data_IF_120603372388
#
_entry.id   IF_120603372388
#
_cell.length_a   1.000
_cell.length_b   1.000
_cell.length_c   1.000
_cell.angle_alpha   90.00
_cell.angle_beta   90.00
_cell.angle_gamma   90.00
#
_symmetry.space_group_name_H-M   'P 1'
#
loop_
_entity.id
_entity.type
_entity.pdbx_description
1 polymer ?
#
# COMPACT_ATOMS: atom_id res chain seq x y z
N UNK A 1 -4.22 -0.86 43.21
CA UNK A 1 -4.35 -1.20 41.91
C UNK A 1 -2.88 -2.07 41.45
N UNK A 2 -3.58 -3.08 40.71
CA UNK A 2 -2.16 -3.80 39.83
C UNK A 2 -2.47 -3.41 38.03
N UNK A 3 -1.81 -3.14 37.60
CA UNK A 3 -1.98 -2.94 35.86
C UNK A 3 -0.63 -3.81 35.34
N UNK A 4 -1.30 -4.55 34.66
CA UNK A 4 -0.66 -5.57 33.55
C UNK A 4 -0.56 -5.30 32.23
N UNK A 5 0.61 -5.30 32.23
CA UNK A 5 0.94 -6.13 30.24
C UNK A 5 0.20 -6.98 30.02
N UNK A 6 -0.11 -7.20 28.31
CA UNK A 6 -1.03 -8.41 28.48
C UNK A 6 -0.43 -9.77 28.96
N UNK A 7 -0.81 -10.51 29.33
CA UNK A 7 -0.74 -11.57 29.85
C UNK A 7 -0.63 -12.95 28.95
N UNK A 8 -1.47 -12.31 27.85
CA UNK A 8 -1.58 -13.59 26.67
C UNK A 8 -0.48 -13.93 26.15
N UNK A 9 -0.38 -15.38 25.35
CA UNK A 9 1.16 -15.70 24.08
C UNK A 9 2.16 -14.94 23.36
N UNK A 10 2.83 -14.51 23.52
CA UNK A 10 3.59 -13.75 22.69
C UNK A 10 4.36 -14.41 21.23
N UNK A 11 4.57 -13.20 20.83
CA UNK A 11 4.93 -13.54 19.40
C UNK A 11 6.42 -13.65 19.23
N UNK A 12 7.49 -13.99 18.29
CA UNK A 12 8.56 -14.48 18.22
C UNK A 12 9.77 -13.59 18.45
N UNK A 13 9.23 -11.88 18.25
CA UNK A 13 9.73 -11.14 19.32
C UNK A 13 10.21 -10.80 20.75
N UNK A 14 9.26 -11.76 21.58
CA UNK A 14 8.61 -11.65 22.59
C UNK A 14 8.23 -10.45 23.14
N UNK A 15 7.71 -9.74 22.85
CA UNK A 15 7.29 -8.34 23.55
C UNK A 15 5.77 -8.91 23.63
N UNK A 16 5.28 -7.97 25.01
CA UNK A 16 4.25 -8.63 25.66
C UNK A 16 3.34 -7.51 24.83
N UNK A 17 3.43 -6.81 23.75
CA UNK A 17 2.15 -6.09 23.32
C UNK A 17 2.22 -6.64 21.11
N UNK A 18 3.01 -7.68 21.06
CA UNK A 18 3.24 -8.40 19.79
C UNK A 18 2.44 -9.91 20.46
N UNK A 19 1.25 -9.92 20.36
CA UNK A 19 0.22 -11.04 20.65
C UNK A 19 0.40 -11.94 19.90
N UNK A 20 1.12 -13.32 19.96
CA UNK A 20 0.66 -14.84 18.83
C UNK A 20 -0.78 -15.20 19.15
N UNK A 21 -1.48 -15.28 20.64
CA UNK A 21 -2.80 -15.97 20.20
C UNK A 21 -3.60 -15.07 22.02
N UNK A 22 -4.55 -14.48 21.28
CA UNK A 22 -5.14 -12.94 22.54
C UNK A 22 -6.32 -14.05 23.46
N UNK A 23 -6.02 -15.76 22.64
CA UNK A 23 -7.57 -16.17 23.62
C UNK A 23 -6.40 -17.64 24.24
N UNK A 24 -5.08 -17.04 24.17
CA UNK A 24 -4.96 -18.15 25.20
C UNK A 24 -3.72 -16.99 26.33
N UNK A 25 -3.51 -17.90 27.34
CA UNK A 25 -2.39 -16.69 28.30
C UNK A 25 -0.94 -17.38 28.01
N UNK A 26 0.10 -17.14 28.24
CA UNK A 26 1.67 -17.33 27.96
C UNK A 26 1.82 -18.48 28.70
N UNK A 27 2.57 -19.74 27.73
CA UNK A 27 2.39 -20.61 29.29
C UNK A 27 3.54 -20.85 29.90
N UNK A 28 4.55 -19.61 29.45
CA UNK A 28 5.49 -19.32 30.33
C UNK A 28 5.64 -19.01 31.80
N UNK A 29 4.38 -18.43 32.09
CA UNK A 29 3.45 -17.97 33.58
C UNK A 29 3.17 -18.69 34.11
N UNK A 30 3.29 -20.07 34.03
CA UNK A 30 2.55 -21.39 34.58
C UNK A 30 3.95 -22.21 34.50
N UNK A 31 3.43 -23.46 35.50
CA UNK A 31 4.83 -24.80 35.31
C UNK A 31 4.22 -25.15 34.02
N UNK A 32 5.37 -26.35 33.61
CA UNK A 32 5.33 -26.61 32.15
C UNK A 32 4.73 -28.02 32.02
N UNK A 33 4.04 -27.63 30.59
CA UNK A 33 2.66 -28.69 30.82
C UNK A 33 1.29 -28.15 31.27
N UNK A 34 1.18 -27.01 31.56
CA UNK A 34 -0.35 -26.64 32.05
C UNK A 34 -1.08 -26.30 31.04
N UNK A 35 -2.27 -26.80 31.01
CA UNK A 35 -3.45 -27.14 30.11
C UNK A 35 -3.98 -25.63 30.11
N UNK A 36 -4.34 -25.35 28.71
CA UNK A 36 -5.05 -23.85 28.68
C UNK A 36 -6.17 -23.93 29.15
N UNK A 37 -7.14 -24.88 29.98
CA UNK A 37 -8.07 -24.20 30.70
C UNK A 37 -7.79 -23.99 31.95
N UNK A 38 -6.76 -24.88 32.28
CA UNK A 38 -6.27 -24.48 33.63
C UNK A 38 -5.06 -23.96 34.12
N UNK A 39 -4.87 -22.75 32.85
CA UNK A 39 -4.39 -21.55 32.71
C UNK A 39 -5.18 -19.98 33.23
N UNK A 40 -6.30 -20.36 32.22
CA UNK A 40 -7.72 -19.58 32.73
C UNK A 40 -7.60 -18.93 34.18
N UNK A 41 -8.18 -21.17 34.84
CA UNK A 41 -8.09 -21.39 36.26
C UNK A 41 -7.75 -20.14 37.17
N UNK A 42 -6.24 -20.75 36.93
CA UNK A 42 -5.41 -20.17 37.72
C UNK A 42 -4.88 -18.39 37.78
N UNK A 43 -5.04 -17.62 36.25
CA UNK A 43 -5.54 -16.15 36.41
C UNK A 43 -6.64 -15.91 37.14
N UNK A 44 -7.62 -16.17 36.83
CA UNK A 44 -9.14 -15.77 37.56
C UNK A 44 -8.88 -16.58 39.15
N UNK A 45 -8.28 -17.20 39.90
CA UNK A 45 -7.92 -17.64 41.23
C UNK A 45 -6.75 -16.16 42.14
N UNK A 46 -5.78 -16.08 40.84
CA UNK A 46 -5.26 -15.08 41.30
C UNK A 46 -5.48 -13.34 41.03
N UNK A 47 -6.36 -12.94 40.23
CA UNK A 47 -7.12 -11.84 40.41
C UNK A 47 -8.07 -11.95 41.71
N UNK A 48 -9.01 -13.21 41.96
CA UNK A 48 -9.80 -13.24 43.20
C UNK A 48 -8.96 -13.24 44.42
N UNK A 49 -7.56 -13.72 44.35
CA UNK A 49 -7.05 -13.64 45.90
C UNK A 49 -6.23 -12.26 46.02
N UNK A 50 -6.14 -11.17 44.56
CA UNK A 50 -5.64 -9.75 44.58
C UNK A 50 -6.98 -9.01 45.22
N UNK A 51 -8.09 -9.17 45.04
CA UNK A 51 -9.20 -8.38 45.19
C UNK A 51 -9.70 -8.65 46.74
N UNK A 52 -9.14 -10.01 47.16
CA UNK A 52 -9.29 -10.13 48.83
C UNK A 52 -8.70 -9.54 49.52
N UNK A 53 -7.41 -9.46 48.67
CA UNK A 53 -6.15 -8.60 49.75
C UNK A 53 -6.31 -6.81 49.41
N UNK A 54 -7.75 -6.71 48.97
CA UNK A 54 -8.00 -5.19 48.54
C UNK A 54 -7.28 -4.38 47.26
N UNK A 55 -6.75 -5.35 46.21
CA UNK A 55 -5.94 -4.93 45.02
C UNK A 55 -6.96 -5.47 44.16
N UNK A 56 -7.23 -3.79 43.07
CA UNK A 56 -7.53 -4.31 42.11
C UNK A 56 -6.82 -4.43 40.96
N UNK A 57 -6.95 -5.91 40.11
CA UNK A 57 -6.34 -5.69 38.30
C UNK A 57 -6.84 -5.10 37.65
N UNK A 58 -6.38 -4.55 36.19
CA UNK A 58 -6.21 -4.08 35.02
C UNK A 58 -5.01 -4.50 34.22
N UNK A 59 -5.56 -4.74 32.75
CA UNK A 59 -4.71 -5.55 31.35
C UNK A 59 -4.90 -4.36 30.48
N UNK A 60 -3.92 -4.71 30.21
CA UNK A 60 -3.73 -3.99 28.48
C UNK A 60 -4.28 -4.19 27.67
N UNK A 61 -5.40 -3.76 26.49
CA UNK A 61 -5.93 -4.97 25.58
C UNK A 61 -5.47 -4.28 23.90
N UNK A 62 -5.04 -5.06 23.33
CA UNK A 62 -3.93 -4.57 22.05
C UNK A 62 -5.18 -4.89 20.98
N UNK A 63 -5.72 -3.68 20.52
CA UNK A 63 -6.85 -3.59 19.27
C UNK A 63 -6.09 -3.45 17.75
N UNK A 64 -4.83 -2.76 18.28
CA UNK A 64 -4.44 -2.39 16.65
C UNK A 64 -3.81 -3.43 15.92
N UNK A 65 -3.12 -4.23 16.42
CA UNK A 65 -2.30 -5.60 15.83
C UNK A 65 -2.14 -6.56 16.43
N UNK A 66 -1.52 -7.81 15.95
CA UNK A 66 -0.97 -8.81 16.22
C UNK A 66 -0.14 -9.47 16.26
N UNK A 67 0.53 -10.46 16.47
CA UNK A 67 2.16 -10.71 16.28
C UNK A 67 1.86 -11.18 14.54
N UNK A 68 3.06 -10.80 14.02
CA UNK A 68 3.50 -11.51 12.88
C UNK A 68 3.23 -13.17 12.30
N UNK A 69 3.63 -13.39 13.18
CA UNK A 69 3.44 -15.25 13.57
C UNK A 69 2.57 -15.78 13.95
N UNK A 70 1.49 -15.08 14.32
CA UNK A 70 0.21 -15.84 14.55
C UNK A 70 -0.46 -16.63 13.47
N UNK A 71 -0.68 -17.86 14.09
CA UNK A 71 -1.01 -18.66 12.45
C UNK A 71 -2.49 -18.94 12.08
N UNK A 72 -3.22 -18.03 13.42
CA UNK A 72 -4.86 -17.60 12.44
C UNK A 72 -4.68 -16.77 11.22
N UNK A 73 -3.18 -16.03 11.37
CA UNK A 73 -3.19 -15.51 9.98
C UNK A 73 -2.97 -16.13 8.97
N UNK A 74 -2.69 -17.24 8.88
CA UNK A 74 -2.67 -17.90 7.71
C UNK A 74 -4.50 -18.23 7.17
N UNK A 75 -5.12 -18.63 7.77
CA UNK A 75 -6.37 -19.21 8.05
C UNK A 75 -7.39 -17.81 7.46
N UNK A 76 -6.75 -16.71 8.17
CA UNK A 76 -7.68 -15.44 7.70
C UNK A 76 -6.60 -14.48 7.12
N UNK A 77 -6.16 -14.38 5.86
CA UNK A 77 -5.02 -13.09 5.61
C UNK A 77 -6.24 -11.79 5.33
N UNK A 78 -7.00 -11.80 5.25
CA UNK A 78 -7.85 -10.32 5.06
C UNK A 78 -8.01 -9.67 5.77
N UNK A 79 -7.72 -10.04 7.74
CA UNK A 79 -7.45 -9.39 8.22
C UNK A 79 -6.69 -8.17 8.60
N UNK A 80 -5.73 -8.11 8.11
CA UNK A 80 -4.73 -7.45 8.03
C UNK A 80 -4.59 -6.84 6.59
N UNK A 81 -4.21 -5.59 6.13
CA UNK A 81 -3.63 -4.81 4.94
C UNK A 81 -3.11 -5.76 3.76
N UNK A 82 -3.50 -5.87 2.94
CA UNK A 82 -3.12 -7.39 1.88
C UNK A 82 -3.04 -6.81 0.40
N UNK A 83 -2.37 -6.51 -0.71
CA UNK A 83 -2.89 -6.10 -1.74
C UNK A 83 -4.23 -6.32 -3.07
N UNK A 84 -5.08 -7.40 -1.78
CA UNK A 84 -6.42 -7.66 -2.63
C UNK A 84 -7.08 -6.08 -1.65
N UNK A 85 -7.21 -6.08 -0.38
CA UNK A 85 -8.39 -5.44 -0.08
C UNK A 85 -7.58 -3.72 0.17
N UNK A 86 -6.45 -3.64 0.11
CA UNK A 86 -5.61 -2.40 0.27
C UNK A 86 -5.00 -2.31 -1.12
N UNK A 87 -5.44 -2.44 -1.65
CA UNK A 87 -4.19 -2.11 -3.65
C UNK A 87 -3.60 -1.25 -3.35
N UNK A 88 -4.00 0.45 -2.76
CA UNK A 88 -3.05 1.58 -3.01
C UNK A 88 -1.66 1.20 -1.87
N UNK A 89 -1.30 -0.08 -1.14
CA UNK A 89 -0.36 -0.25 -0.52
C UNK A 89 0.59 -1.26 -2.02
N UNK A 90 0.08 -1.41 -2.87
CA UNK A 90 0.86 -1.88 -3.75
C UNK A 90 2.52 -1.70 -4.45
N UNK A 91 2.27 0.06 -4.27
CA UNK A 91 3.73 0.42 -4.75
C UNK A 91 4.94 0.65 -3.33
N UNK A 92 4.30 0.71 -2.08
CA UNK A 92 4.80 0.85 -0.78
C UNK A 92 5.41 -0.93 -0.89
N UNK A 93 4.23 -1.94 -0.81
CA UNK A 93 5.04 -3.11 -0.97
C UNK A 93 6.22 -3.89 -1.73
N UNK A 94 6.00 -2.88 -3.11
CA UNK A 94 7.30 -3.57 -4.37
C UNK A 94 8.65 -2.73 -3.73
N UNK A 95 8.52 -1.90 -3.30
CA UNK A 95 9.89 -0.77 -2.44
C UNK A 95 10.34 -1.65 -1.57
N UNK A 96 9.28 -2.00 -0.77
CA UNK A 96 10.12 -2.54 0.78
C UNK A 96 10.10 -3.86 0.43
N UNK A 97 9.70 -4.64 -0.14
CA UNK A 97 10.25 -5.79 -0.62
C UNK A 97 11.46 -5.93 -1.68
N UNK A 98 11.65 -4.93 -2.46
CA UNK A 98 13.47 -4.70 -3.03
C UNK A 98 13.86 -4.10 -2.27
N UNK A 99 13.70 -3.64 -0.98
CA UNK A 99 14.70 -2.87 0.30
C UNK A 99 15.47 -3.62 1.03
N UNK A 100 14.11 -4.91 0.92
CA UNK A 100 14.88 -6.13 2.27
C UNK A 100 15.92 -6.61 1.18
N UNK A 101 15.41 -7.07 -0.23
CA UNK A 101 16.15 -7.71 -1.27
C UNK A 101 17.77 -7.26 -1.57
N UNK A 102 17.70 -5.63 -1.66
CA UNK A 102 18.89 -5.17 -1.34
C UNK A 102 19.97 -5.01 0.00
N UNK A 103 19.36 -5.22 0.60
CA UNK A 103 19.65 -5.65 1.85
C UNK A 103 20.49 -6.75 1.80
N UNK A 104 19.69 -7.85 1.76
CA UNK A 104 20.80 -9.08 1.77
C UNK A 104 21.77 -9.00 0.76
N UNK A 105 21.54 -8.46 -0.28
CA UNK A 105 22.37 -8.67 -1.91
C UNK A 105 23.75 -7.44 -1.59
N UNK A 106 23.75 -6.88 -0.61
CA UNK A 106 24.90 -5.57 -0.56
C UNK A 106 26.11 -6.45 -0.22
N UNK A 107 26.41 -7.22 0.05
CA UNK A 107 27.64 -7.56 0.22
C UNK A 107 27.88 -8.07 -1.35
N UNK A 108 27.45 -8.77 -2.09
CA UNK A 108 27.03 -9.24 -3.21
C UNK A 108 27.36 -8.13 -4.34
N UNK A 109 26.74 -6.76 -4.04
CA UNK A 109 26.79 -5.74 -4.82
C UNK A 109 28.31 -4.94 -4.40
N UNK A 110 29.21 -5.38 -3.92
CA UNK A 110 30.31 -4.73 -3.06
C UNK A 110 30.07 -3.85 -2.38
N UNK A 111 28.97 -3.31 -1.36
CA UNK A 111 28.15 -2.55 -0.45
C UNK A 111 28.88 -2.69 1.17
N UNK A 112 29.11 -1.74 1.47
CA UNK A 112 29.53 -2.07 3.08
C UNK A 112 28.52 -2.61 3.87
N UNK A 113 28.61 -3.53 4.96
CA UNK A 113 27.68 -4.07 5.92
C UNK A 113 27.95 -3.71 6.93
N UNK A 114 28.66 -2.84 7.15
CA UNK A 114 29.24 -2.14 8.73
C UNK A 114 29.73 -0.77 8.23
N UNK A 115 29.19 0.27 8.72
CA UNK A 115 29.03 1.53 8.51
C UNK A 115 30.11 2.08 9.28
N UNK A 116 31.32 2.78 8.83
CA UNK A 116 32.18 3.42 9.80
C UNK A 116 32.10 4.84 9.89
N UNK A 117 31.71 5.96 8.64
CA UNK A 117 31.64 6.80 8.39
C UNK A 117 30.31 6.86 7.40
N UNK A 118 29.87 8.59 7.19
CA UNK A 118 29.12 9.08 6.14
C UNK A 118 29.51 8.32 4.72
N UNK A 119 30.63 8.55 4.76
CA UNK A 119 30.65 7.59 2.74
C UNK A 119 30.47 6.73 2.53
N UNK A 120 30.68 5.57 3.67
CA UNK A 120 30.19 4.46 3.72
C UNK A 120 28.10 4.81 3.57
N UNK A 121 27.84 5.19 4.58
CA UNK A 121 26.30 5.46 3.97
C UNK A 121 25.77 6.22 2.69
N UNK A 122 26.79 7.38 2.51
CA UNK A 122 25.80 7.32 0.52
C UNK A 122 26.66 6.53 -0.35
N UNK A 123 27.28 5.61 0.07
CA UNK A 123 27.50 4.36 -1.35
C UNK A 123 25.98 3.62 -0.77
N UNK A 124 25.47 3.43 0.22
CA UNK A 124 24.46 2.44 0.21
C UNK A 124 23.03 3.51 -0.14
N UNK A 125 23.45 4.57 -0.04
CA UNK A 125 21.65 5.53 -0.78
C UNK A 125 22.37 5.80 -2.38
N UNK A 126 23.40 6.07 -3.04
CA UNK A 126 23.84 5.68 -3.87
C UNK A 126 23.46 4.59 -4.91
N UNK A 127 23.75 3.18 -3.91
CA UNK A 127 23.06 1.69 -4.09
C UNK A 127 21.27 1.72 -4.47
N UNK A 128 21.08 2.49 -3.12
CA UNK A 128 19.38 1.88 -3.03
C UNK A 128 18.87 2.91 -4.45
N UNK A 129 19.17 4.12 -5.03
CA UNK A 129 18.86 4.96 -6.20
C UNK A 129 19.40 3.99 -7.41
N UNK A 130 20.43 3.13 -7.19
CA UNK A 130 20.14 2.74 -8.96
C UNK A 130 20.15 1.34 -8.90
N UNK A 131 19.69 0.60 -7.92
CA UNK A 131 19.30 -0.85 -7.57
C UNK A 131 17.95 -1.00 -7.26
N UNK A 132 17.43 -0.06 -6.75
CA UNK A 132 15.89 0.40 -5.78
C UNK A 132 15.31 0.99 -6.52
N UNK A 133 15.63 1.88 -6.41
CA UNK A 133 14.12 3.19 -6.91
C UNK A 133 14.21 3.04 -8.63
N UNK A 134 15.28 3.11 -8.94
CA UNK A 134 15.30 3.20 -10.43
C UNK A 134 15.17 1.88 -11.57
N UNK A 135 15.10 0.93 -10.75
CA UNK A 135 14.94 -0.19 -11.51
C UNK A 135 13.25 -0.18 -11.43
N UNK A 136 12.56 -0.28 -10.19
CA UNK A 136 11.15 -0.34 -9.76
C UNK A 136 10.00 0.49 -10.69
N UNK A 137 10.51 1.91 -10.95
CA UNK A 137 10.14 2.77 -11.93
C UNK A 137 8.40 3.47 -11.21
N UNK A 138 8.46 3.73 -9.97
CA UNK A 138 7.92 3.98 -8.78
C UNK A 138 6.28 4.58 -9.61
N UNK A 139 7.16 6.00 -10.53
CA UNK A 139 6.02 6.96 -11.22
C UNK A 139 5.49 6.28 -11.61
N UNK A 140 5.55 5.12 -12.18
CA UNK A 140 4.27 4.81 -13.13
C UNK A 140 2.57 4.34 -12.49
N UNK A 141 3.10 4.57 -10.95
CA UNK A 141 1.88 4.62 -10.15
C UNK A 141 1.25 5.79 -10.49
N UNK A 142 1.75 6.92 -10.47
CA UNK A 142 1.38 7.95 -10.47
C UNK A 142 0.69 8.26 -11.82
N UNK A 143 1.21 8.55 -13.15
CA UNK A 143 1.03 8.97 -14.24
C UNK A 143 0.03 8.28 -15.38
N UNK A 144 0.03 8.67 -16.14
CA UNK A 144 -0.56 8.11 -17.55
C UNK A 144 0.30 7.19 -18.06
N UNK A 145 -0.10 5.96 -19.02
CA UNK A 145 0.97 5.43 -19.86
C UNK A 145 0.36 6.54 -21.48
N UNK A 146 1.19 7.18 -21.71
CA UNK A 146 0.95 8.36 -22.98
C UNK A 146 1.43 7.18 -24.22
N UNK A 147 1.58 6.12 -24.41
CA UNK A 147 2.22 5.62 -25.55
C UNK A 147 0.43 4.60 -25.35
N UNK A 148 -0.17 3.69 -24.76
CA UNK A 148 -0.86 2.82 -24.68
C UNK A 148 -2.25 3.85 -25.07
N UNK A 149 -2.03 5.31 -24.10
CA UNK A 149 -3.45 5.90 -24.50
C UNK A 149 -3.84 6.64 -25.40
N UNK A 150 -2.44 7.23 -26.33
CA UNK A 150 -2.54 7.52 -27.79
C UNK A 150 -3.04 6.12 -28.71
N UNK A 151 -2.45 4.98 -28.18
CA UNK A 151 -2.65 4.13 -29.38
C UNK A 151 -3.87 3.67 -29.04
N UNK A 152 -4.77 3.64 -27.92
CA UNK A 152 -6.04 3.10 -28.21
C UNK A 152 -7.16 4.48 -28.38
N UNK A 153 -6.71 5.69 -28.24
CA UNK A 153 -7.86 6.63 -28.90
C UNK A 153 -7.58 6.91 -30.46
N UNK A 154 -6.23 6.34 -31.37
CA UNK A 154 -6.17 6.21 -32.37
C UNK A 154 -7.17 5.59 -33.15
N UNK A 155 -6.99 3.62 -32.10
CA UNK A 155 -7.98 3.04 -32.95
C UNK A 155 -9.34 3.14 -32.80
N UNK A 156 -10.07 3.72 -31.90
CA UNK A 156 -11.23 4.87 -31.52
C UNK A 156 -11.28 6.00 -32.53
N UNK A 157 -10.57 6.69 -33.16
CA UNK A 157 -10.12 7.56 -34.05
C UNK A 157 -11.35 8.00 -35.01
N UNK A 158 -11.83 6.79 -35.54
CA UNK A 158 -12.98 6.63 -36.69
C UNK A 158 -14.20 6.06 -36.12
N UNK A 159 -14.55 5.91 -35.28
CA UNK A 159 -15.89 5.21 -34.12
C UNK A 159 -16.46 6.96 -34.39
N UNK A 160 -18.31 6.43 -34.22
CA UNK A 160 -18.71 7.55 -33.89
C UNK A 160 -18.85 7.79 -32.59
N UNK A 161 -17.81 9.07 -32.48
CA UNK A 161 -17.96 9.23 -31.27
C UNK A 161 -18.61 10.96 -30.50
N UNK A 162 -18.47 10.83 -29.68
CA UNK A 162 -19.43 12.83 -28.86
C UNK A 162 -17.84 13.63 -29.31
N UNK A 163 -18.15 14.73 -29.79
CA UNK A 163 -17.45 16.03 -29.42
C UNK A 163 -17.00 16.25 -28.16
N UNK A 164 -15.85 16.97 -28.18
CA UNK A 164 -15.27 17.25 -26.48
C UNK A 164 -16.13 18.67 -25.99
N UNK A 165 -16.99 18.51 -25.33
CA UNK A 165 -17.90 19.61 -24.89
C UNK A 165 -16.90 20.73 -23.80
N UNK A 166 -16.86 21.99 -24.04
CA UNK A 166 -16.06 22.51 -23.94
C UNK A 166 -14.78 22.73 -24.64
N UNK A 167 -14.07 22.23 -25.54
CA UNK A 167 -13.60 22.64 -26.44
C UNK A 167 -13.41 24.28 -27.04
N UNK A 168 -12.21 24.15 -27.04
CA UNK A 168 -12.28 25.87 -27.60
C UNK A 168 -10.71 26.36 -28.68
N UNK A 169 -10.95 26.47 -30.03
CA UNK A 169 -9.84 26.46 -30.79
C UNK A 169 -8.71 27.34 -30.40
N UNK A 170 -8.90 28.56 -29.37
CA UNK A 170 -8.16 29.44 -28.62
C UNK A 170 -7.48 29.05 -27.89
N UNK A 171 -8.05 27.72 -27.06
CA UNK A 171 -7.40 27.53 -25.89
C UNK A 171 -5.72 27.13 -25.78
N UNK A 172 -5.06 27.17 -24.88
CA UNK A 172 -3.70 26.92 -25.12
C UNK A 172 -3.32 25.05 -24.55
N UNK A 173 -2.42 25.05 -24.82
CA UNK A 173 -1.97 23.24 -24.39
C UNK A 173 -2.28 23.02 -22.76
N UNK A 174 -2.41 24.22 -22.29
CA UNK A 174 -2.53 23.61 -20.72
C UNK A 174 -4.23 23.85 -20.22
N UNK A 175 -4.87 24.32 -20.59
CA UNK A 175 -6.29 24.39 -20.86
C UNK A 175 -7.00 23.09 -21.13
N UNK A 176 -6.29 22.97 -22.85
CA UNK A 176 -6.66 21.95 -23.46
C UNK A 176 -6.60 20.11 -22.71
N UNK A 177 -5.19 20.34 -21.96
CA UNK A 177 -4.76 19.70 -20.99
C UNK A 177 -5.86 19.30 -19.79
N UNK A 178 -6.25 20.59 -18.94
CA UNK A 178 -7.10 20.20 -17.93
C UNK A 178 -8.26 19.88 -18.30
N UNK A 179 -8.58 19.93 -19.60
CA UNK A 179 -10.19 19.72 -20.09
C UNK A 179 -10.46 18.23 -20.76
N UNK A 180 -8.97 17.99 -20.97
CA UNK A 180 -9.02 16.21 -21.37
C UNK A 180 -9.43 15.37 -19.88
N UNK A 181 -8.17 16.63 -18.98
CA UNK A 181 -8.23 15.64 -17.46
C UNK A 181 -9.37 15.36 -16.74
N UNK A 182 -10.45 16.63 -16.96
CA UNK A 182 -11.58 16.99 -16.33
C UNK A 182 -12.70 15.78 -16.91
N UNK A 183 -12.51 15.67 -18.45
CA UNK A 183 -13.57 14.82 -19.37
C UNK A 183 -13.13 13.31 -19.37
N UNK A 184 -12.21 13.25 -19.41
CA UNK A 184 -11.55 12.14 -20.05
C UNK A 184 -10.78 10.90 -19.00
N UNK A 185 -10.32 11.66 -17.66
CA UNK A 185 -9.72 10.53 -16.67
C UNK A 185 -10.23 9.49 -16.02
N UNK A 186 -9.98 8.37 -16.25
CA UNK A 186 -10.53 7.12 -15.30
C UNK A 186 -8.99 6.66 -14.78
N UNK A 187 -9.96 6.46 -13.10
CA UNK A 187 -8.87 6.25 -11.93
C UNK A 187 -8.02 7.34 -11.11
N UNK A 188 -8.14 8.41 -11.98
CA UNK A 188 -7.25 10.10 -11.36
C UNK A 188 -6.86 9.95 -9.77
N UNK A 189 -8.22 9.59 -8.81
CA UNK A 189 -7.44 9.48 -7.72
C UNK A 189 -7.09 7.95 -6.91
N UNK A 190 -7.26 7.24 -7.76
CA UNK A 190 -6.89 5.64 -7.18
C UNK A 190 -5.13 5.50 -7.24
N UNK A 191 -4.77 5.36 -6.16
CA UNK A 191 -3.35 4.93 -6.14
C UNK A 191 -3.52 3.12 -6.12
N UNK A 192 -3.24 2.37 -6.95
CA UNK A 192 -3.15 1.26 -7.36
C UNK A 192 -2.22 0.24 -8.01
N UNK A 193 -2.68 -0.43 -9.62
CA UNK A 193 -2.12 -0.59 -10.03
C UNK A 193 -0.84 0.07 -11.03
N UNK A 194 0.31 -0.16 -11.70
CA UNK A 194 1.13 0.57 -12.36
C UNK A 194 0.06 1.19 -13.80
N UNK A 195 0.30 2.52 -13.90
CA UNK A 195 -0.41 2.78 -15.29
C UNK A 195 -2.40 2.59 -15.39
N UNK A 196 -2.71 2.82 -14.05
CA UNK A 196 -4.17 2.44 -13.69
C UNK A 196 -4.83 3.76 -13.85
N UNK A 197 -4.22 4.70 -14.24
CA UNK A 197 -4.71 5.77 -14.52
C UNK A 197 -4.50 6.05 -16.31
N UNK A 198 -5.88 6.21 -16.61
CA UNK A 198 -6.18 6.33 -18.15
C UNK A 198 -6.95 6.92 -18.63
N UNK A 199 -6.89 7.46 -19.91
CA UNK A 199 -8.04 8.32 -20.73
C UNK A 199 -9.09 7.50 -21.19
N UNK A 200 -10.19 8.09 -21.04
CA UNK A 200 -11.53 7.41 -21.86
C UNK A 200 -10.71 7.38 -23.15
N UNK A 201 -11.43 6.43 -24.48
CA UNK A 201 -10.43 6.32 -25.48
C UNK A 201 -11.34 7.01 -26.29
N UNK A 202 -12.78 7.27 -26.03
CA UNK A 202 -13.64 8.33 -26.87
C UNK A 202 -13.26 9.71 -26.77
N UNK A 203 -13.23 9.77 -25.49
CA UNK A 203 -12.88 11.42 -25.11
C UNK A 203 -11.45 12.05 -26.03
N UNK A 204 -10.29 10.86 -25.50
CA UNK A 204 -8.99 10.64 -26.05
C UNK A 204 -9.32 11.13 -27.60
N UNK A 205 -10.10 9.93 -28.37
CA UNK A 205 -10.25 10.06 -29.59
C UNK A 205 -10.82 11.99 -30.48
N UNK A 206 -11.61 11.91 -29.81
CA UNK A 206 -12.44 13.48 -29.64
C UNK A 206 -11.37 14.85 -29.45
N UNK A 207 -10.50 14.45 -28.60
CA UNK A 207 -9.54 15.36 -28.54
C UNK A 207 -8.54 15.39 -29.30
N UNK A 208 -7.94 14.59 -30.16
CA UNK A 208 -7.16 14.65 -30.85
C UNK A 208 -7.78 15.34 -32.18
N UNK A 209 -9.04 14.56 -32.64
CA UNK A 209 -9.81 15.36 -33.62
C UNK A 209 -10.00 16.46 -33.86
N UNK A 210 -10.20 17.64 -32.34
CA UNK A 210 -10.22 18.71 -32.27
C UNK A 210 -9.17 20.15 -32.46
N UNK A 211 -7.97 18.67 -32.23
CA UNK A 211 -6.50 19.44 -33.03
C UNK A 211 -6.27 18.85 -34.82
N UNK A 212 -7.33 18.23 -35.15
CA UNK A 212 -6.62 17.66 -36.57
C UNK A 212 -6.92 18.56 -37.57
N UNK A 213 -6.79 18.91 -38.90
CA UNK A 213 -7.19 19.65 -39.50
C UNK A 213 -8.46 19.09 -40.44
N UNK A 214 -9.29 17.97 -40.30
CA UNK A 214 -10.82 17.36 -40.20
C UNK A 214 -11.26 18.23 -39.47
N UNK A 215 -11.15 19.20 -38.41
CA UNK A 215 -11.72 19.56 -37.46
C UNK A 215 -12.50 21.21 -38.29
N UNK A 216 -11.82 21.51 -39.32
CA UNK A 216 -12.06 22.64 -40.23
C UNK A 216 -12.96 22.47 -40.95
N UNK A 217 -13.61 21.33 -41.07
CA UNK A 217 -14.69 20.96 -42.19
C UNK A 217 -16.04 20.12 -41.54
N UNK A 218 -15.37 19.55 -40.37
CA UNK A 218 -17.07 18.56 -39.80
C UNK A 218 -17.34 19.24 -38.60
N UNK A 219 -18.62 19.57 -38.30
CA UNK A 219 -19.52 20.12 -37.07
C UNK A 219 -19.26 19.00 -35.63
N UNK A 220 -17.69 18.49 -35.45
CA UNK A 220 -17.29 17.51 -34.28
C UNK A 220 -16.88 18.24 -33.13
N UNK A 221 -16.72 19.87 -33.18
CA UNK A 221 -16.17 21.00 -32.05
C UNK A 221 -16.83 21.53 -32.03
N UNK A 222 -17.92 22.06 -32.60
CA UNK A 222 -19.04 23.17 -32.55
C UNK A 222 -20.13 23.42 -31.72
N UNK A 223 -20.89 22.51 -31.14
CA UNK A 223 -21.65 22.65 -30.41
C UNK A 223 -21.58 23.81 -29.00
N UNK A 224 -21.79 24.88 -29.04
CA UNK A 224 -22.19 25.54 -27.96
C UNK A 224 -22.78 24.85 -26.85
#
# INVERSE_FOLDING_TARGET
MVHFTPLQERGESNSPYSIYNQLSFSPDLFEEGTPREERVKKVKDLVTRMEHMGLLAMTDVVWNHTANNSDWLLDHPEAGYNLVNSPHLRAAYELDTALLSFGHDLNKLGLPTVLKDIEDLNKIMNGVKEHVLKPLKLWQFYVIDTEYNLKVALDTYNEKIQPLEGWNKSMSSKEAAILLKSRGLRNGEVLGNRFQKNIDPATGAAYMRCFSKEAAEEETCERL
#
